data_IF_529249368057
#
_entry.id   IF_529249368057
#
_cell.length_a   1.000
_cell.length_b   1.000
_cell.length_c   1.000
_cell.angle_alpha   90.00
_cell.angle_beta   90.00
_cell.angle_gamma   90.00
#
_symmetry.space_group_name_H-M   'P 1'
#
loop_
_entity.id
_entity.type
_entity.pdbx_description
1 polymer ?
#
# COMPACT_ATOMS: atom_id res chain seq x y z
N UNK A 1 -4.05 22.09 -22.51
CA UNK A 1 -3.35 20.91 -21.57
C UNK A 1 -3.30 20.16 -22.28
N UNK A 2 -1.87 19.28 -22.23
CA UNK A 2 -1.70 18.31 -22.70
C UNK A 2 -2.87 16.98 -21.89
N UNK A 3 -3.23 16.55 -22.52
CA UNK A 3 -3.38 15.18 -21.82
C UNK A 3 -2.49 14.35 -20.85
N UNK A 4 -2.45 14.02 -20.00
CA UNK A 4 -1.46 12.52 -19.45
C UNK A 4 -2.26 11.59 -18.63
N UNK A 5 -1.93 10.18 -19.04
CA UNK A 5 -2.35 9.31 -18.80
C UNK A 5 -1.21 8.41 -18.03
N UNK A 6 -1.06 7.27 -17.26
CA UNK A 6 -0.19 6.35 -17.10
C UNK A 6 -0.79 4.95 -16.54
N UNK A 7 -0.47 3.82 -16.86
CA UNK A 7 -1.19 2.61 -17.17
C UNK A 7 -0.09 1.36 -16.86
N UNK A 8 -0.27 0.26 -16.15
CA UNK A 8 0.68 -0.98 -16.17
C UNK A 8 0.46 -2.03 -17.38
N UNK A 9 1.09 -2.40 -18.04
CA UNK A 9 0.51 -3.11 -18.89
C UNK A 9 1.13 -4.44 -18.19
N UNK A 10 0.16 -5.47 -18.68
CA UNK A 10 0.28 -7.02 -18.42
C UNK A 10 0.15 -8.12 -19.34
N UNK A 11 0.45 -9.15 -20.24
CA UNK A 11 0.57 -9.81 -20.70
C UNK A 11 -1.07 -10.42 -20.91
N UNK A 12 -1.63 -11.32 -21.99
CA UNK A 12 -2.53 -12.26 -22.46
C UNK A 12 -2.19 -12.87 -23.13
N UNK A 13 -2.66 -14.38 -23.37
CA UNK A 13 -2.82 -15.24 -24.49
C UNK A 13 -4.08 -14.76 -25.01
N UNK A 14 -5.19 -14.74 -24.67
CA UNK A 14 -6.59 -14.54 -24.95
C UNK A 14 -7.50 -13.57 -23.88
N UNK A 15 -7.79 -12.35 -24.34
CA UNK A 15 -8.53 -11.13 -23.82
C UNK A 15 -9.65 -12.02 -23.58
N UNK A 16 -9.86 -12.50 -24.43
CA UNK A 16 -11.87 -13.66 -24.12
C UNK A 16 -11.79 -13.94 -22.65
N UNK A 17 -10.86 -14.47 -22.05
CA UNK A 17 -10.58 -15.26 -20.57
C UNK A 17 -10.18 -14.03 -19.53
N UNK A 18 -9.42 -13.26 -20.30
CA UNK A 18 -9.17 -12.54 -18.77
C UNK A 18 -10.72 -11.19 -18.99
N UNK A 19 -10.85 -11.01 -19.43
CA UNK A 19 -12.47 -9.57 -19.40
C UNK A 19 -13.26 -10.26 -18.58
N UNK A 20 -14.00 -11.33 -18.56
CA UNK A 20 -14.86 -11.78 -16.94
C UNK A 20 -14.28 -11.41 -15.95
N UNK A 21 -12.52 -11.80 -15.38
CA UNK A 21 -12.04 -11.74 -14.41
C UNK A 21 -11.99 -10.55 -13.71
N UNK A 22 -11.26 -9.66 -14.62
CA UNK A 22 -11.02 -7.59 -14.63
C UNK A 22 -12.72 -7.03 -14.27
N UNK A 23 -13.27 -7.54 -15.07
CA UNK A 23 -14.45 -6.91 -14.70
C UNK A 23 -15.99 -6.98 -14.16
N UNK A 24 -16.01 -8.28 -13.79
CA UNK A 24 -16.84 -8.88 -12.73
C UNK A 24 -15.91 -9.33 -11.51
N UNK A 25 -15.13 -10.20 -11.58
CA UNK A 25 -14.27 -10.55 -10.32
C UNK A 25 -13.60 -9.47 -9.90
N UNK A 26 -12.98 -8.79 -10.01
CA UNK A 26 -12.45 -7.72 -9.69
C UNK A 26 -13.02 -6.23 -9.81
N UNK A 27 -13.98 -6.10 -10.43
CA UNK A 27 -15.04 -5.12 -10.42
C UNK A 27 -14.18 -3.64 -11.38
N UNK A 28 -13.52 -3.90 -12.28
CA UNK A 28 -13.12 -2.84 -12.55
C UNK A 28 -13.70 -2.35 -14.01
N UNK A 29 -13.47 -1.43 -14.49
CA UNK A 29 -14.55 -0.87 -15.30
C UNK A 29 -13.67 -0.69 -16.83
N UNK A 30 -14.63 -1.74 -18.16
CA UNK A 30 -13.62 -1.67 -19.28
C UNK A 30 -13.53 -0.29 -20.47
N UNK A 31 -12.59 0.47 -20.64
CA UNK A 31 -12.62 2.35 -21.11
C UNK A 31 -12.19 1.82 -22.30
N UNK A 32 -11.36 0.91 -22.86
CA UNK A 32 -11.19 0.95 -23.74
C UNK A 32 -10.71 -0.55 -24.59
N UNK A 33 -11.28 -0.81 -25.56
CA UNK A 33 -10.68 -2.55 -26.11
C UNK A 33 -10.50 -2.42 -27.84
N UNK A 34 -9.15 -2.79 -28.74
CA UNK A 34 -9.44 -2.62 -29.97
C UNK A 34 -8.27 -3.31 -30.56
N UNK A 35 -8.27 -3.92 -31.84
CA UNK A 35 -9.20 -3.56 -33.11
C UNK A 35 -10.12 -4.04 -32.80
N UNK A 36 -11.55 -3.61 -33.26
CA UNK A 36 -12.81 -3.91 -33.14
C UNK A 36 -13.00 -5.12 -33.57
N UNK A 37 -12.45 -5.45 -34.76
CA UNK A 37 -12.81 -6.70 -34.88
C UNK A 37 -12.25 -8.36 -34.85
N UNK A 38 -10.59 -7.84 -34.23
CA UNK A 38 -9.83 -8.97 -33.51
C UNK A 38 -9.24 -8.15 -32.40
N UNK A 39 -10.24 -7.78 -31.32
CA UNK A 39 -9.19 -7.40 -29.98
C UNK A 39 -7.76 -7.93 -29.49
N UNK A 40 -7.16 -7.39 -29.80
CA UNK A 40 -5.51 -7.72 -28.90
C UNK A 40 -5.07 -6.68 -27.57
N UNK A 41 -5.73 -5.93 -27.85
CA UNK A 41 -5.82 -5.11 -26.28
C UNK A 41 -7.04 -4.57 -25.72
N UNK A 42 -7.04 -4.56 -24.28
CA UNK A 42 -8.07 -3.68 -23.09
C UNK A 42 -7.65 -3.18 -22.76
N UNK A 43 -8.07 -1.63 -22.13
CA UNK A 43 -7.75 -1.04 -21.11
C UNK A 43 -8.63 -1.27 -20.34
N UNK A 44 -8.50 -1.17 -18.97
CA UNK A 44 -9.64 -1.14 -17.87
C UNK A 44 -8.82 -0.30 -16.70
N UNK A 45 -9.96 0.48 -15.82
CA UNK A 45 -9.63 1.21 -15.01
C UNK A 45 -10.27 0.64 -13.65
N UNK A 46 -9.88 1.09 -12.33
CA UNK A 46 -10.76 0.66 -11.28
C UNK A 46 -10.08 1.01 -10.19
N UNK A 47 -10.39 0.78 -8.83
CA UNK A 47 -9.24 1.03 -7.78
C UNK A 47 -7.95 2.08 -7.72
N UNK A 48 -8.22 2.16 -8.29
CA UNK A 48 -7.14 3.31 -8.47
C UNK A 48 -5.97 3.56 -9.00
N UNK A 49 -6.07 1.67 -9.97
CA UNK A 49 -5.09 1.56 -11.23
C UNK A 49 -5.73 1.78 -12.57
N UNK A 50 -5.09 2.06 -13.41
CA UNK A 50 -5.47 1.75 -15.07
C UNK A 50 -4.32 0.86 -15.50
N UNK A 51 -4.84 -0.43 -16.10
CA UNK A 51 -4.45 -1.52 -16.58
C UNK A 51 -4.27 -1.52 -17.88
N UNK A 52 -3.80 -2.06 -18.93
CA UNK A 52 -3.84 -2.55 -20.14
C UNK A 52 -3.40 -4.00 -20.38
N UNK A 53 -3.98 -4.61 -20.94
CA UNK A 53 -4.18 -5.69 -21.24
C UNK A 53 -3.86 -6.43 -22.57
N UNK A 54 -2.55 -6.75 -22.99
CA UNK A 54 -2.26 -6.99 -24.30
C UNK A 54 -1.52 -8.16 -24.67
N UNK A 55 -1.77 -8.70 -26.05
CA UNK A 55 -1.60 -9.96 -26.92
C UNK A 55 -0.37 -9.81 -27.02
N UNK A 56 0.43 -10.30 -26.63
CA UNK A 56 1.88 -10.53 -26.55
C UNK A 56 3.27 -9.40 -26.46
N UNK A 57 2.83 -8.87 -24.93
CA UNK A 57 3.64 -8.02 -24.14
C UNK A 57 4.47 -9.07 -23.53
N UNK A 58 5.92 -8.32 -23.67
CA UNK A 58 6.95 -9.53 -23.41
C UNK A 58 7.43 -9.29 -21.97
N UNK A 59 6.75 -8.62 -20.54
CA UNK A 59 6.73 -8.52 -19.69
C UNK A 59 6.55 -9.81 -19.16
N UNK A 60 6.94 -10.32 -17.84
CA UNK A 60 5.94 -11.04 -17.17
C UNK A 60 4.87 -10.44 -16.66
N UNK A 61 3.38 -11.57 -16.14
CA UNK A 61 2.80 -11.13 -15.82
C UNK A 61 2.98 -10.40 -13.67
N UNK A 62 2.34 -9.47 -13.08
CA UNK A 62 2.64 -8.91 -11.97
C UNK A 62 1.71 -9.33 -10.88
N UNK A 63 2.07 -8.86 -9.42
CA UNK A 63 0.87 -8.82 -8.87
C UNK A 63 0.44 -7.74 -8.69
N UNK A 64 -1.43 -7.60 -8.41
CA UNK A 64 -2.42 -6.33 -8.11
C UNK A 64 -2.76 -6.85 -6.83
N UNK A 65 -2.79 -5.89 -5.50
CA UNK A 65 -2.99 -5.71 -4.50
C UNK A 65 -4.51 -5.15 -4.30
N UNK A 66 -5.31 -5.70 -3.96
CA UNK A 66 -6.54 -4.79 -4.03
C UNK A 66 -6.74 -4.84 -2.12
N UNK A 67 -7.10 -3.48 -2.29
CA UNK A 67 -6.79 -3.29 -0.28
C UNK A 67 -8.68 -2.77 -0.50
N UNK A 68 -9.14 -3.48 0.63
CA UNK A 68 -10.91 -2.97 0.76
C UNK A 68 -11.00 -3.24 2.23
N UNK A 69 -11.87 -2.87 2.54
CA UNK A 69 -12.94 -2.60 4.11
C UNK A 69 -14.08 -3.90 4.14
N UNK A 70 -14.44 -4.86 2.79
CA UNK A 70 -14.80 -5.81 3.07
C UNK A 70 -13.97 -6.67 2.15
N UNK A 71 -12.37 -7.78 2.96
CA UNK A 71 -12.34 -8.28 1.88
C UNK A 71 -13.24 -9.80 1.70
N UNK A 72 -14.02 -10.38 2.64
CA UNK A 72 -14.34 -11.13 2.38
C UNK A 72 -15.85 -11.41 1.42
N UNK A 73 -16.14 -9.79 1.32
CA UNK A 73 -17.22 -9.79 0.40
C UNK A 73 -16.81 -9.53 -1.47
N UNK A 74 -15.65 -9.98 -1.08
CA UNK A 74 -14.74 -8.84 -2.70
C UNK A 74 -14.20 -10.44 -2.91
N UNK A 75 -14.34 -10.36 -4.33
CA UNK A 75 -13.80 -11.87 -5.55
C UNK A 75 -14.40 -13.40 -4.55
N UNK A 76 -15.69 -13.25 -3.94
CA UNK A 76 -15.89 -14.58 -3.19
C UNK A 76 -15.36 -15.43 -1.89
N UNK A 77 -14.80 -13.79 -1.41
CA UNK A 77 -13.70 -14.38 -0.34
C UNK A 77 -12.40 -14.77 -0.36
N UNK A 78 -12.42 -15.20 -2.26
CA UNK A 78 -10.82 -15.28 -1.94
C UNK A 78 -10.09 -13.99 -1.77
N UNK A 79 -8.36 -14.88 -0.92
CA UNK A 79 -7.30 -13.71 -0.36
C UNK A 79 -6.46 -14.09 -1.40
N UNK A 80 -6.17 -14.87 -1.95
CA UNK A 80 -5.09 -14.62 -3.15
C UNK A 80 -5.39 -16.02 -4.29
N UNK A 81 -5.20 -15.07 -5.53
CA UNK A 81 -5.50 -16.23 -6.61
C UNK A 81 -4.73 -15.75 -8.00
N UNK A 82 -5.50 -16.35 -8.75
CA UNK A 82 -4.42 -16.09 -9.81
C UNK A 82 -5.08 -16.03 -11.37
N UNK A 83 -4.95 -14.61 -12.24
CA UNK A 83 -5.99 -14.40 -13.10
C UNK A 83 -6.01 -15.59 -14.23
N UNK A 84 -6.59 -15.30 -15.45
CA UNK A 84 -5.89 -16.19 -16.19
C UNK A 84 -4.71 -15.69 -17.59
N UNK A 85 -4.38 -14.56 -17.32
CA UNK A 85 -3.20 -14.29 -18.02
C UNK A 85 -1.73 -14.37 -16.83
N UNK A 86 -2.19 -15.11 -16.02
CA UNK A 86 -0.83 -15.66 -14.76
C UNK A 86 -0.78 -14.27 -14.15
N UNK A 87 -1.46 -13.07 -13.84
CA UNK A 87 -1.46 -12.26 -12.83
C UNK A 87 -1.83 -12.51 -11.69
N UNK A 88 -0.85 -12.60 -10.41
CA UNK A 88 -1.09 -12.50 -8.96
C UNK A 88 -2.37 -11.51 -8.73
N UNK A 89 -3.08 -11.96 -7.84
CA UNK A 89 -4.28 -11.05 -7.26
C UNK A 89 -4.14 -11.20 -5.32
N UNK A 90 -3.72 -10.45 -5.13
CA UNK A 90 -3.57 -10.50 -3.33
C UNK A 90 -5.05 -9.81 -2.72
N UNK A 91 -6.17 -10.39 -1.70
CA UNK A 91 -6.97 -9.15 -1.60
C UNK A 91 -6.77 -9.05 -0.24
N UNK A 92 -6.63 -7.69 0.10
CA UNK A 92 -6.02 -7.41 1.85
C UNK A 92 -7.24 -6.70 2.45
N UNK A 93 -6.80 -6.63 3.92
CA UNK A 93 -7.82 -4.97 4.37
C UNK A 93 -7.07 -3.68 4.09
N UNK A 94 -7.99 -3.17 3.68
CA UNK A 94 -7.31 -1.64 3.32
C UNK A 94 -7.15 -1.06 4.76
N UNK A 95 -7.83 -1.38 5.84
CA UNK A 95 -7.24 -0.81 7.39
C UNK A 95 -6.99 -1.70 8.32
N UNK A 96 -5.64 -2.74 7.90
CA UNK A 96 -5.63 -3.94 9.04
C UNK A 96 -5.78 -3.35 10.46
N UNK A 97 -6.22 -3.91 11.50
CA UNK A 97 -6.12 -3.87 12.66
C UNK A 97 -5.43 -3.71 13.08
N UNK A 98 -4.89 -2.69 14.35
CA UNK A 98 -3.25 -2.31 15.00
C UNK A 98 -3.91 -3.51 15.90
N UNK A 99 -2.80 -4.43 15.87
CA UNK A 99 -2.38 -5.77 16.85
C UNK A 99 -1.44 -4.90 17.47
N UNK A 100 -1.92 -4.54 18.94
CA UNK A 100 -0.75 -4.22 20.18
C UNK A 100 0.10 -5.36 20.68
N UNK A 101 1.62 -5.78 20.60
CA UNK A 101 1.94 -6.65 21.58
C UNK A 101 1.63 -6.52 22.53
N UNK A 102 2.19 -7.61 23.02
CA UNK A 102 1.82 -7.95 24.91
C UNK A 102 2.88 -6.99 25.19
N UNK A 103 2.16 -6.14 26.61
CA UNK A 103 2.81 -5.14 27.39
C UNK A 103 3.80 -5.82 28.24
N UNK A 104 4.78 -5.93 27.99
CA UNK A 104 5.90 -6.05 29.05
C UNK A 104 6.10 -5.18 29.91
N UNK A 105 5.62 -5.00 31.34
CA UNK A 105 5.15 -4.00 32.43
C UNK A 105 6.68 -4.06 32.79
N UNK A 106 7.07 -2.79 32.91
CA UNK A 106 8.56 -2.16 33.47
C UNK A 106 8.42 -0.62 34.14
N UNK A 107 9.14 -0.60 35.40
CA UNK A 107 9.05 0.82 35.72
C UNK A 107 10.62 0.92 35.54
N UNK A 108 10.72 2.30 34.32
CA UNK A 108 11.81 3.09 33.39
C UNK A 108 12.04 4.19 34.17
N UNK A 109 13.13 4.83 34.79
CA UNK A 109 13.55 6.16 35.28
C UNK A 109 14.90 6.26 34.26
N UNK A 110 14.81 7.61 33.53
CA UNK A 110 15.96 7.99 33.53
C UNK A 110 15.83 9.67 33.67
N UNK A 111 17.20 10.23 33.80
CA UNK A 111 17.18 11.01 34.33
C UNK A 111 18.10 12.08 33.31
N UNK A 112 17.57 13.13 33.08
CA UNK A 112 17.83 14.53 31.61
C UNK A 112 19.31 14.78 32.27
N UNK A 113 19.86 14.64 33.18
CA UNK A 113 21.39 14.32 33.25
C UNK A 113 22.39 13.47 32.39
N UNK A 114 21.56 12.23 32.31
CA UNK A 114 22.07 10.87 31.86
C UNK A 114 22.59 11.33 29.99
N UNK A 115 22.72 12.09 29.35
CA UNK A 115 22.85 12.55 28.15
C UNK A 115 22.39 11.45 27.67
N UNK A 116 21.05 11.02 27.33
CA UNK A 116 20.86 9.44 26.19
C UNK A 116 21.16 10.94 24.80
N UNK A 117 21.72 9.86 24.06
CA UNK A 117 21.92 10.77 22.61
C UNK A 117 20.71 11.30 22.06
N UNK A 118 20.77 12.34 21.81
CA UNK A 118 19.64 12.53 20.87
C UNK A 118 19.81 12.35 19.21
N UNK A 119 18.86 12.24 18.51
CA UNK A 119 19.13 11.54 17.27
C UNK A 119 18.08 12.17 16.80
N UNK A 120 18.86 12.47 15.31
CA UNK A 120 18.41 13.21 14.63
C UNK A 120 17.21 12.08 13.31
N UNK A 121 15.83 12.79 13.27
CA UNK A 121 14.67 11.72 13.22
C UNK A 121 14.64 12.71 11.27
N UNK A 122 13.93 12.35 10.88
CA UNK A 122 13.45 13.11 9.72
C UNK A 122 13.10 14.35 9.76
N UNK A 123 12.91 15.01 8.94
CA UNK A 123 12.84 17.00 8.89
C UNK A 123 13.57 17.89 9.74
N UNK A 124 14.56 16.57 10.02
CA UNK A 124 15.82 17.56 10.88
C UNK A 124 15.40 17.44 12.56
N UNK A 125 14.48 17.13 13.04
CA UNK A 125 13.71 16.72 14.52
C UNK A 125 14.34 15.97 15.36
N UNK A 126 14.84 16.23 16.40
CA UNK A 126 15.59 15.73 17.21
C UNK A 126 14.87 14.76 18.58
N UNK A 127 14.84 13.56 18.53
CA UNK A 127 14.48 12.81 19.14
C UNK A 127 14.97 11.74 20.29
N UNK A 128 14.33 11.96 21.79
CA UNK A 128 14.86 11.06 22.51
C UNK A 128 14.35 9.76 23.39
N UNK A 129 15.04 9.06 23.15
CA UNK A 129 13.83 7.40 23.27
C UNK A 129 13.88 7.73 25.01
N UNK A 130 12.86 7.53 25.37
CA UNK A 130 12.06 7.36 27.04
C UNK A 130 11.90 6.52 27.39
N UNK A 131 11.73 5.14 26.86
CA UNK A 131 11.28 4.14 26.65
C UNK A 131 11.96 2.50 26.14
N UNK A 132 13.28 2.68 25.98
CA UNK A 132 14.09 1.72 24.98
C UNK A 132 13.45 0.58 24.54
N UNK A 133 13.07 -0.22 25.57
CA UNK A 133 12.32 -1.83 25.61
C UNK A 133 10.93 -1.38 25.36
N UNK A 134 10.47 -0.29 24.55
CA UNK A 134 8.95 -0.25 24.29
C UNK A 134 7.62 -1.09 25.37
N UNK A 135 8.19 -0.98 26.38
CA UNK A 135 7.22 -2.49 26.87
C UNK A 135 6.68 -3.40 26.43
N UNK A 136 8.14 -3.97 25.29
CA UNK A 136 7.69 -5.26 24.32
C UNK A 136 7.03 -4.70 23.07
N UNK A 137 7.44 -3.60 22.83
CA UNK A 137 7.18 -2.93 21.36
C UNK A 137 5.58 -2.35 21.34
N UNK A 138 5.14 -2.53 22.73
CA UNK A 138 3.45 -1.66 22.71
C UNK A 138 3.22 -0.05 22.91
N UNK A 139 4.56 0.40 23.14
CA UNK A 139 4.70 1.96 23.30
C UNK A 139 5.75 2.61 22.72
N UNK A 140 5.54 3.57 22.36
CA UNK A 140 7.01 4.53 21.90
C UNK A 140 7.07 5.91 22.78
N UNK A 141 7.58 5.82 23.78
CA UNK A 141 7.57 7.38 24.57
C UNK A 141 8.97 8.03 23.89
N UNK A 142 8.92 9.20 23.56
CA UNK A 142 9.87 10.10 22.96
C UNK A 142 10.24 11.07 22.94
N UNK A 143 10.87 12.40 23.87
CA UNK A 143 11.21 13.72 24.02
C UNK A 143 11.48 14.01 22.16
N UNK A 144 10.64 14.76 22.10
CA UNK A 144 11.18 15.83 20.72
C UNK A 144 11.42 17.06 20.89
N UNK A 145 12.10 17.23 20.02
CA UNK A 145 13.23 18.69 20.33
C UNK A 145 13.04 19.12 19.13
N UNK A 146 12.65 20.41 18.59
CA UNK A 146 12.74 20.88 17.25
C UNK A 146 13.59 22.63 17.19
N UNK A 147 14.90 21.88 17.48
CA UNK A 147 15.76 23.15 17.57
C UNK A 147 15.63 24.73 16.54
N UNK A 148 15.00 24.26 15.22
CA UNK A 148 15.50 24.87 13.76
C UNK A 148 13.70 25.11 13.44
N UNK A 149 12.90 25.97 13.81
CA UNK A 149 11.54 25.56 13.80
C UNK A 149 11.50 26.46 12.13
N UNK A 150 10.43 26.22 11.55
CA UNK A 150 10.37 26.55 9.67
C UNK A 150 9.72 25.81 9.08
N UNK A 151 9.89 25.83 7.84
CA UNK A 151 9.79 25.11 6.21
C UNK A 151 11.13 24.12 6.54
N UNK A 152 10.14 22.51 6.17
CA UNK A 152 11.02 21.54 6.36
C UNK A 152 11.02 20.72 5.06
N UNK A 153 11.96 20.14 4.59
CA UNK A 153 12.35 19.37 2.87
C UNK A 153 11.60 18.13 3.44
N UNK A 154 10.12 18.25 3.97
CA UNK A 154 9.72 16.45 3.68
C UNK A 154 8.76 16.59 2.81
N UNK A 155 8.13 15.32 2.53
CA UNK A 155 6.97 14.84 1.76
C UNK A 155 5.79 14.99 2.16
N UNK A 156 4.43 15.25 1.83
CA UNK A 156 3.25 15.23 2.39
C UNK A 156 3.22 13.67 2.53
N UNK A 157 2.63 13.00 3.79
CA UNK A 157 2.46 11.78 3.95
C UNK A 157 1.47 11.22 4.79
N UNK A 158 1.06 10.17 5.36
CA UNK A 158 -0.19 9.84 6.49
C UNK A 158 0.41 8.87 7.55
N UNK A 159 0.15 8.76 8.98
CA UNK A 159 0.14 8.05 9.63
C UNK A 159 -0.51 7.92 10.22
N UNK A 160 -0.91 6.29 10.82
CA UNK A 160 -2.11 6.29 11.68
C UNK A 160 -1.53 5.81 13.10
N UNK A 161 -1.59 6.21 14.37
CA UNK A 161 -1.04 5.78 15.35
C UNK A 161 -2.30 6.21 16.34
N UNK A 162 -1.95 5.22 17.48
CA UNK A 162 -2.79 5.22 18.31
C UNK A 162 -2.05 6.51 19.57
N UNK A 163 -2.76 7.71 19.92
CA UNK A 163 -1.96 8.59 20.96
C UNK A 163 -2.79 7.89 22.10
N UNK A 164 -1.88 8.48 23.25
CA UNK A 164 -2.16 8.31 25.10
C UNK A 164 -2.09 9.26 25.66
#
# INVERSE_FOLDING_TARGET
>A
MTETRAEIRLPTHELRDDLPFYTKTLKMRLDLIYPADNPQIAVLSGHGLRLRIEKGASESPGTIRILTGDPDGFAEGQRRFTAPNGTLIEIEELNPPLVLPQTEHAFVVRRLADQAPWIIGRAGMQYRDLVPTRLGGAVIASHIRIPDGGPVPDMVHFHKVGFQ
#
